data_IF_000433029562
#
_entry.id   IF_000433029562
#
_cell.length_a   1.000
_cell.length_b   1.000
_cell.length_c   1.000
_cell.angle_alpha   90.00
_cell.angle_beta   90.00
_cell.angle_gamma   90.00
#
_symmetry.space_group_name_H-M   'P 1'
#
loop_
_entity.id
_entity.type
_entity.pdbx_description
1 polymer ?
#
# COMPACT_ATOMS: atom_id res chain seq x y z
N UNK A 1 4.07 53.56 45.42
CA UNK A 1 4.09 52.43 45.59
C UNK A 1 5.00 51.60 47.00
N UNK A 2 4.33 51.29 47.91
CA UNK A 2 5.23 50.76 49.07
C UNK A 2 5.85 50.36 49.15
N UNK A 3 7.26 49.86 49.51
CA UNK A 3 8.45 49.29 49.41
C UNK A 3 8.37 48.16 50.39
N UNK A 4 7.28 47.74 51.08
CA UNK A 4 6.77 46.86 51.76
C UNK A 4 6.01 46.02 50.75
N UNK A 5 4.96 46.84 50.26
CA UNK A 5 4.14 45.73 49.47
C UNK A 5 5.05 45.13 48.26
N UNK A 6 6.11 46.09 46.89
CA UNK A 6 7.34 45.48 46.53
C UNK A 6 7.78 44.45 47.18
N UNK A 7 8.53 44.18 48.44
CA UNK A 7 9.26 43.33 49.32
C UNK A 7 8.44 41.93 49.24
N UNK A 8 6.68 42.22 49.38
CA UNK A 8 6.36 40.86 49.33
C UNK A 8 5.60 40.34 48.44
N UNK A 9 5.29 41.15 47.32
CA UNK A 9 5.30 40.68 46.05
C UNK A 9 6.35 40.00 45.23
N UNK A 10 7.61 40.05 45.52
CA UNK A 10 9.02 39.84 45.41
C UNK A 10 9.04 38.52 46.05
N UNK A 11 8.60 37.87 47.27
CA UNK A 11 8.92 37.21 48.32
C UNK A 11 7.91 35.99 47.80
N UNK A 12 6.55 36.26 47.51
CA UNK A 12 5.89 35.03 46.85
C UNK A 12 5.67 34.81 45.15
N UNK A 13 6.83 35.92 44.51
CA UNK A 13 7.11 35.41 43.53
C UNK A 13 8.21 34.65 43.47
N UNK A 14 9.27 34.80 44.65
CA UNK A 14 10.05 33.56 44.66
C UNK A 14 9.99 32.28 45.60
N UNK A 15 8.19 32.61 46.07
CA UNK A 15 7.75 31.27 46.55
C UNK A 15 7.02 29.84 45.80
N UNK A 16 7.00 31.04 44.18
CA UNK A 16 6.65 29.96 43.38
C UNK A 16 7.83 28.69 42.80
N UNK A 17 7.60 27.79 43.54
CA UNK A 17 8.63 26.54 43.11
C UNK A 17 8.00 26.08 41.54
N UNK A 18 8.57 26.53 40.80
CA UNK A 18 8.57 25.92 39.08
C UNK A 18 8.81 24.44 39.39
N UNK A 19 7.57 23.44 39.24
CA UNK A 19 7.26 22.03 39.99
C UNK A 19 7.46 22.09 38.30
N UNK A 20 8.58 21.30 37.76
CA UNK A 20 8.50 20.73 36.24
C UNK A 20 7.38 19.55 36.63
N UNK A 21 6.68 19.32 35.38
CA UNK A 21 5.48 18.08 35.85
C UNK A 21 6.60 16.54 35.41
N UNK A 22 6.59 16.02 36.42
CA UNK A 22 6.95 14.35 36.48
C UNK A 22 6.33 13.74 35.57
N UNK A 23 7.05 13.66 34.28
CA UNK A 23 6.80 12.28 33.27
C UNK A 23 6.83 10.71 33.60
N UNK A 24 5.55 10.14 33.84
CA UNK A 24 5.12 9.10 34.26
C UNK A 24 5.25 8.32 32.78
N UNK A 25 5.74 6.34 33.52
CA UNK A 25 5.29 5.34 32.24
C UNK A 25 4.21 5.71 31.80
N UNK A 26 2.99 5.63 32.92
CA UNK A 26 1.67 5.57 32.11
C UNK A 26 1.04 6.57 31.41
N UNK A 27 1.82 7.99 31.54
CA UNK A 27 1.93 9.19 30.24
C UNK A 27 2.27 8.32 29.38
N UNK A 28 3.34 8.05 29.08
CA UNK A 28 3.94 7.38 27.75
C UNK A 28 3.38 6.07 27.42
N UNK A 29 2.65 5.27 27.99
CA UNK A 29 1.89 4.31 27.24
C UNK A 29 0.27 4.44 27.28
N UNK A 30 -0.02 5.37 27.71
CA UNK A 30 -1.34 5.84 27.60
C UNK A 30 -1.59 6.80 26.58
N UNK A 31 -0.34 7.39 25.73
CA UNK A 31 0.02 8.38 24.66
C UNK A 31 -0.26 9.70 24.88
N UNK A 32 -0.61 9.84 25.98
CA UNK A 32 -0.53 11.31 26.96
C UNK A 32 0.17 12.37 25.98
N UNK A 33 0.92 12.21 25.62
CA UNK A 33 2.31 13.38 25.14
C UNK A 33 1.81 12.45 23.00
N UNK A 34 1.66 11.93 22.87
CA UNK A 34 1.32 11.85 21.46
C UNK A 34 1.19 12.91 20.43
N UNK A 35 1.44 13.43 19.71
CA UNK A 35 1.32 14.15 18.71
C UNK A 35 0.05 13.73 17.47
N UNK A 36 -0.87 15.14 17.66
CA UNK A 36 -2.15 14.82 17.06
C UNK A 36 -2.01 14.85 15.91
N UNK A 37 -1.68 13.75 15.10
CA UNK A 37 -1.89 14.20 13.08
C UNK A 37 -3.44 14.26 12.75
N UNK A 38 -3.76 14.76 11.38
CA UNK A 38 -4.67 14.66 10.49
C UNK A 38 -5.14 13.16 10.85
N UNK A 39 -6.40 13.20 10.64
CA UNK A 39 -7.25 11.57 10.52
C UNK A 39 -6.35 11.56 8.79
N UNK A 40 -6.23 9.88 8.14
CA UNK A 40 -6.34 9.68 7.07
C UNK A 40 -6.96 10.62 5.98
N UNK A 41 -6.09 11.24 5.42
CA UNK A 41 -6.32 12.74 4.49
C UNK A 41 -5.77 12.08 2.82
N UNK A 42 -6.76 12.33 1.77
CA UNK A 42 -5.94 12.77 0.30
C UNK A 42 -6.36 14.13 0.08
N UNK A 43 -5.49 14.86 -1.19
CA UNK A 43 -5.83 15.37 -1.60
C UNK A 43 -7.25 15.32 -3.03
N UNK A 44 -8.00 15.88 -2.70
CA UNK A 44 -8.63 16.04 -4.11
C UNK A 44 -8.09 16.58 -5.31
N UNK A 45 -8.29 15.76 -6.61
CA UNK A 45 -8.51 16.20 -8.17
C UNK A 45 -8.53 17.79 -8.27
N UNK A 46 -9.27 18.27 -7.84
CA UNK A 46 -9.81 19.69 -8.14
C UNK A 46 -8.56 20.93 -7.58
N UNK A 47 -7.71 20.16 -6.74
CA UNK A 47 -6.83 20.67 -5.88
C UNK A 47 -6.92 22.06 -5.08
N UNK A 48 -7.93 22.30 -4.41
CA UNK A 48 -8.19 23.11 -3.90
C UNK A 48 -9.12 21.93 -2.38
N UNK A 49 -9.60 20.92 -2.10
CA UNK A 49 -10.07 20.44 -1.29
C UNK A 49 -8.96 19.06 -1.30
N UNK A 50 -9.72 18.53 0.57
CA UNK A 50 -8.95 17.55 0.80
C UNK A 50 -10.26 16.58 1.72
N UNK A 51 -9.77 15.41 1.56
CA UNK A 51 -11.28 14.18 2.34
C UNK A 51 -10.17 14.07 3.20
N UNK A 52 -11.03 14.11 4.84
CA UNK A 52 -10.45 13.45 6.00
C UNK A 52 -11.89 12.28 6.35
N UNK A 53 -11.74 11.54 7.27
CA UNK A 53 -12.34 10.58 8.32
C UNK A 53 -12.32 11.52 9.33
N UNK A 54 -13.72 11.52 9.69
CA UNK A 54 -14.37 11.92 10.60
C UNK A 54 -14.03 11.53 12.44
N UNK A 55 -13.60 12.14 12.99
CA UNK A 55 -13.19 11.74 14.67
C UNK A 55 -13.82 10.73 15.03
N UNK A 56 -15.23 10.36 14.58
CA UNK A 56 -16.19 9.03 14.68
C UNK A 56 -15.96 8.03 14.05
N UNK A 57 -14.96 8.41 13.30
CA UNK A 57 -14.98 7.23 11.98
C UNK A 57 -15.56 6.67 10.69
N UNK A 58 -17.20 7.55 11.17
CA UNK A 58 -18.41 7.38 10.02
C UNK A 58 -18.63 7.65 8.90
N UNK A 59 -17.66 8.97 8.76
CA UNK A 59 -18.17 9.74 7.53
C UNK A 59 -16.38 10.20 7.03
N UNK A 60 -16.58 10.35 5.34
CA UNK A 60 -15.87 11.30 4.46
C UNK A 60 -16.10 12.74 4.95
N UNK A 61 -15.51 13.88 5.02
CA UNK A 61 -15.41 15.17 5.47
C UNK A 61 -14.69 15.54 4.46
N UNK A 62 -15.34 16.90 3.25
CA UNK A 62 -14.51 17.38 2.64
C UNK A 62 -14.40 19.00 2.87
N UNK A 63 -13.24 18.98 2.84
CA UNK A 63 -12.61 20.38 3.72
C UNK A 63 -11.65 21.36 2.38
N UNK A 64 -12.15 22.73 2.58
CA UNK A 64 -11.11 23.73 1.50
C UNK A 64 -9.96 23.84 2.01
N UNK A 65 -9.05 23.51 1.50
CA UNK A 65 -7.44 23.24 1.44
C UNK A 65 -7.11 25.12 2.46
N UNK A 66 -7.76 25.97 1.41
CA UNK A 66 -7.13 27.55 1.82
C UNK A 66 -7.52 28.02 3.29
N UNK A 67 -8.92 27.46 3.54
CA UNK A 67 -9.87 28.15 4.54
C UNK A 67 -9.72 27.10 5.85
N UNK A 68 -9.56 25.52 5.63
CA UNK A 68 -10.41 24.80 6.46
C UNK A 68 -11.48 24.62 6.76
N UNK A 69 -12.34 25.46 6.19
CA UNK A 69 -14.27 25.04 5.65
C UNK A 69 -14.82 23.78 5.38
N UNK A 70 -15.21 23.26 6.45
CA UNK A 70 -16.14 21.91 6.08
C UNK A 70 -16.89 22.51 5.11
N UNK A 71 -16.49 21.88 3.50
CA UNK A 71 -17.64 22.31 2.56
C UNK A 71 -18.63 21.28 2.41
N UNK A 72 -18.53 19.63 2.76
CA UNK A 72 -19.59 19.03 2.75
C UNK A 72 -19.22 17.13 3.34
N UNK A 73 -19.82 16.50 3.21
CA UNK A 73 -19.83 15.24 3.97
C UNK A 73 -20.43 14.06 2.85
N UNK A 74 -19.23 13.76 2.46
CA UNK A 74 -18.90 12.87 1.15
C UNK A 74 -20.01 11.39 1.56
N UNK A 75 -19.57 11.00 2.27
CA UNK A 75 -20.81 9.59 2.98
C UNK A 75 -20.58 9.65 4.28
N UNK A 76 -21.61 9.26 5.15
CA UNK A 76 -22.15 8.78 6.25
C UNK A 76 -22.34 7.45 5.97
N UNK A 77 -21.54 6.22 6.45
CA UNK A 77 -21.37 5.15 6.30
C UNK A 77 -22.43 4.09 7.16
N UNK A 78 -23.47 4.68 8.14
CA UNK A 78 -24.80 4.49 8.65
C UNK A 78 -25.66 4.61 8.10
N UNK A 79 -25.50 6.15 6.55
CA UNK A 79 -26.74 6.09 6.08
C UNK A 79 -26.89 5.89 4.86
N UNK A 80 -26.26 4.93 4.44
CA UNK A 80 -26.05 4.38 2.99
C UNK A 80 -26.91 3.30 2.74
N UNK A 81 -27.50 3.31 1.47
CA UNK A 81 -27.91 2.17 1.12
C UNK A 81 -27.66 0.84 0.63
N UNK A 82 -28.51 -0.25 0.83
CA UNK A 82 -28.04 -1.44 0.23
C UNK A 82 -27.27 -2.44 1.78
N UNK A 83 -26.15 -1.70 1.96
CA UNK A 83 -25.43 -1.73 3.14
C UNK A 83 -24.85 -0.59 3.86
N UNK A 84 -24.65 -0.91 5.18
CA UNK A 84 -23.89 0.20 6.36
C UNK A 84 -22.65 -0.42 7.04
N UNK A 85 -21.23 0.29 7.20
CA UNK A 85 -20.70 0.08 8.03
C UNK A 85 -20.55 0.57 9.42
N UNK A 86 -19.51 0.05 10.55
CA UNK A 86 -19.41 0.67 11.66
C UNK A 86 -18.76 1.68 11.89
N UNK A 87 -17.55 1.74 10.95
CA UNK A 87 -16.54 2.79 11.05
C UNK A 87 -15.32 2.39 9.60
N UNK A 88 -15.18 3.36 9.21
CA UNK A 88 -13.67 3.91 8.22
C UNK A 88 -12.45 3.36 8.62
N UNK A 89 -11.71 2.76 8.49
CA UNK A 89 -10.59 2.65 8.87
C UNK A 89 -9.43 3.01 7.71
N UNK A 90 -10.04 3.44 6.21
CA UNK A 90 -9.89 3.64 5.32
C UNK A 90 -10.08 4.19 3.70
N UNK A 91 -9.59 4.63 3.18
CA UNK A 91 -10.68 5.00 1.52
C UNK A 91 -9.59 5.48 0.46
N UNK A 92 -10.28 4.67 -0.93
CA UNK A 92 -9.33 5.00 -2.19
C UNK A 92 -10.07 5.64 -3.05
N UNK A 93 -10.16 6.71 -3.72
CA UNK A 93 -11.23 7.39 -4.87
C UNK A 93 -10.88 6.31 -6.24
N UNK A 94 -12.01 6.05 -7.18
CA UNK A 94 -11.32 6.02 -8.02
C UNK A 94 -11.32 7.44 -9.19
N UNK A 95 -10.48 7.31 -10.22
CA UNK A 95 -9.60 9.16 -11.15
C UNK A 95 -10.86 9.96 -11.25
N UNK A 96 -12.50 9.39 -11.33
CA UNK A 96 -13.59 10.58 -11.38
C UNK A 96 -14.11 10.69 -10.27
N UNK A 97 -13.47 10.74 -9.11
CA UNK A 97 -13.85 10.91 -7.62
C UNK A 97 -15.68 10.48 -7.53
N UNK A 98 -15.89 9.68 -8.54
CA UNK A 98 -17.67 8.93 -8.70
C UNK A 98 -17.65 7.53 -7.54
N UNK A 99 -16.67 6.54 -7.64
CA UNK A 99 -16.92 6.12 -7.00
C UNK A 99 -15.36 5.89 -5.86
N UNK A 100 -15.98 5.12 -4.93
CA UNK A 100 -14.83 5.14 -3.33
C UNK A 100 -14.68 3.82 -3.20
N UNK A 101 -13.70 3.20 -2.61
CA UNK A 101 -13.14 1.78 -2.04
C UNK A 101 -13.08 2.56 -0.41
N UNK A 102 -13.97 1.94 0.21
CA UNK A 102 -13.91 1.97 1.76
C UNK A 102 -13.61 0.65 2.34
N UNK A 103 -12.67 0.75 3.81
CA UNK A 103 -12.15 -0.32 4.23
C UNK A 103 -12.46 -0.48 5.77
N UNK A 104 -12.64 -1.94 6.24
CA UNK A 104 -12.59 -1.64 8.13
C UNK A 104 -12.13 -3.06 8.16
N UNK A 105 -11.84 -3.61 9.58
CA UNK A 105 -11.41 -4.85 10.04
C UNK A 105 -10.37 -4.92 9.74
N UNK A 106 -9.48 -4.20 9.57
CA UNK A 106 -8.22 -4.48 8.82
C UNK A 106 -7.32 -5.62 9.88
N UNK A 107 -6.51 -6.43 9.41
CA UNK A 107 -6.02 -7.49 10.27
C UNK A 107 -4.29 -7.44 9.42
N UNK A 108 -3.67 -7.05 10.23
CA UNK A 108 -2.29 -6.78 10.05
C UNK A 108 -1.84 -8.07 9.47
N UNK A 109 -0.70 -8.27 8.27
CA UNK A 109 0.05 -9.21 7.96
C UNK A 109 1.73 -9.29 8.39
N UNK A 110 2.20 -8.37 7.85
CA UNK A 110 3.55 -7.83 8.46
C UNK A 110 3.76 -6.53 9.00
N UNK A 111 4.63 -5.79 8.30
CA UNK A 111 4.98 -4.01 8.39
C UNK A 111 3.72 -3.42 8.23
N UNK A 112 3.16 -3.65 6.36
CA UNK A 112 2.48 -2.62 5.62
C UNK A 112 1.35 -3.48 5.17
N UNK A 113 1.16 -4.66 4.93
CA UNK A 113 0.27 -5.15 4.40
C UNK A 113 -0.97 -5.53 5.64
N UNK A 114 -1.99 -5.91 4.72
CA UNK A 114 -3.05 -6.44 5.89
C UNK A 114 -4.26 -7.07 4.92
N UNK A 115 -4.91 -7.55 6.00
CA UNK A 115 -6.30 -8.31 4.96
C UNK A 115 -7.80 -6.67 5.62
N UNK A 116 -8.63 -6.55 4.60
CA UNK A 116 -9.61 -6.16 5.29
C UNK A 116 -11.11 -6.22 4.35
N UNK A 117 -12.23 -6.19 5.22
CA UNK A 117 -13.71 -5.78 4.36
C UNK A 117 -13.41 -4.57 3.44
N UNK A 118 -13.40 -4.90 2.47
CA UNK A 118 -13.61 -3.85 1.46
C UNK A 118 -14.77 -3.53 1.21
N UNK A 119 -15.90 -2.21 0.82
CA UNK A 119 -16.37 -1.88 0.11
C UNK A 119 -16.15 -0.72 -0.68
N UNK A 120 -17.64 -1.37 -2.08
CA UNK A 120 -17.56 -0.06 -2.99
C UNK A 120 -18.33 0.93 -2.76
N UNK A 121 -18.54 1.83 -2.37
CA UNK A 121 -19.76 3.10 -2.72
C UNK A 121 -19.95 3.99 -3.75
N UNK A 122 -20.82 3.97 -3.84
CA UNK A 122 -21.05 4.83 -5.07
C UNK A 122 -22.16 6.62 -5.13
N UNK A 123 -21.16 7.07 -5.02
CA UNK A 123 -21.64 8.63 -4.35
C UNK A 123 -22.93 8.97 -4.84
N UNK A 124 -23.12 8.82 -6.42
CA UNK A 124 -24.27 9.36 -7.22
C UNK A 124 -26.00 9.08 -6.54
N UNK A 125 -25.23 7.59 -6.18
CA UNK A 125 -26.86 6.70 -5.93
C UNK A 125 -26.93 6.35 -4.48
N UNK A 126 -25.91 6.54 -3.84
CA UNK A 126 -25.71 7.05 -2.36
C UNK A 126 -25.98 4.87 -1.54
N UNK A 127 -24.85 4.59 -3.21
CA UNK A 127 -25.13 2.63 -2.70
C UNK A 127 -23.59 2.22 -2.03
N UNK A 128 -23.96 1.74 -1.27
CA UNK A 128 -22.81 0.57 -0.58
C UNK A 128 -22.88 -0.73 -0.50
N UNK A 129 -21.75 -1.24 -1.52
CA UNK A 129 -22.03 -2.97 -1.84
C UNK A 129 -20.21 -3.49 -1.20
N UNK A 130 -20.47 -4.64 -0.52
CA UNK A 130 -19.36 -5.32 -0.48
C UNK A 130 -18.65 -5.84 -2.07
N UNK A 131 -17.02 -5.36 -1.41
CA UNK A 131 -16.41 -5.57 -2.74
C UNK A 131 -16.37 -7.26 -3.06
N UNK A 132 -16.70 -7.98 -2.10
CA UNK A 132 -16.42 -9.38 -2.39
C UNK A 132 -16.77 -10.20 -0.94
N UNK A 133 -17.50 -10.95 -1.57
CA UNK A 133 -18.56 -12.02 -0.27
C UNK A 133 -18.01 -13.13 0.05
N UNK A 134 -16.82 -13.61 -0.82
CA UNK A 134 -15.95 -14.54 -0.30
C UNK A 134 -14.86 -14.37 0.48
N UNK A 135 -15.12 -13.54 1.60
CA UNK A 135 -13.75 -13.35 3.17
C UNK A 135 -12.72 -12.20 2.45
N UNK A 136 -12.56 -12.02 3.46
CA UNK A 136 -11.47 -10.56 3.54
C UNK A 136 -10.42 -10.45 2.11
N UNK A 137 -10.28 -9.23 1.87
CA UNK A 137 -9.11 -8.79 0.58
C UNK A 137 -8.28 -7.82 0.91
N UNK A 138 -6.75 -8.25 0.32
CA UNK A 138 -5.64 -7.17 0.63
C UNK A 138 -5.57 -6.65 -1.21
N UNK A 139 -4.46 -5.76 -0.75
CA UNK A 139 -3.83 -4.46 -1.83
C UNK A 139 -5.01 -4.29 -3.03
N UNK A 140 -5.92 -3.96 -2.19
CA UNK A 140 -6.77 -3.42 -3.83
C UNK A 140 -6.42 -2.15 -3.97
N UNK A 141 -7.25 -2.36 -5.68
CA UNK A 141 -6.96 -1.27 -6.84
C UNK A 141 -7.80 -1.67 -7.58
N UNK A 142 -8.65 0.38 -7.92
CA UNK A 142 -9.64 0.27 -8.99
C UNK A 142 -8.91 0.09 -10.64
N UNK A 143 -9.14 0.19 -11.41
CA UNK A 143 -9.22 0.08 -12.42
C UNK A 143 -8.95 1.75 -13.07
N UNK A 144 -8.29 1.95 -13.93
CA UNK A 144 -8.01 3.56 -14.55
C UNK A 144 -10.11 4.08 -14.69
N UNK A 145 -10.64 3.29 -15.42
CA UNK A 145 -11.85 3.85 -15.94
C UNK A 145 -12.51 3.93 -14.97
N UNK A 146 -12.52 3.03 -13.98
CA UNK A 146 -13.01 3.20 -12.27
C UNK A 146 -13.97 1.77 -12.30
N UNK A 147 -14.00 1.15 -13.62
CA UNK A 147 -15.45 0.06 -13.58
C UNK A 147 -14.87 -1.28 -13.28
N UNK A 148 -13.70 -1.80 -12.88
CA UNK A 148 -13.18 -3.08 -12.24
C UNK A 148 -12.41 -2.33 -11.06
N UNK A 149 -12.56 -3.23 -10.12
CA UNK A 149 -11.29 -3.51 -8.61
C UNK A 149 -10.76 -4.66 -8.87
N UNK A 150 -9.27 -4.78 -9.02
CA UNK A 150 -8.34 -5.61 -8.54
C UNK A 150 -8.14 -5.64 -7.33
N UNK A 151 -8.02 -7.09 -6.61
CA UNK A 151 -7.25 -7.12 -4.97
C UNK A 151 -6.82 -9.04 -5.51
N UNK A 152 -6.08 -8.91 -4.18
CA UNK A 152 -5.71 -10.24 -3.89
C UNK A 152 -6.89 -10.90 -2.70
N UNK A 153 -6.53 -12.54 -2.60
CA UNK A 153 -7.10 -13.49 -1.55
C UNK A 153 -6.56 -14.69 -1.77
N UNK A 154 -5.64 -15.21 -0.91
CA UNK A 154 -5.43 -16.86 -0.69
C UNK A 154 -4.54 -16.58 -1.65
N UNK A 155 -3.65 -15.94 -1.74
CA UNK A 155 -2.39 -15.97 -3.03
C UNK A 155 -2.50 -15.44 -4.32
N UNK A 156 -4.16 -15.27 -4.63
CA UNK A 156 -4.43 -15.22 -6.25
C UNK A 156 -5.18 -13.71 -6.26
N UNK A 157 -5.05 -13.46 -7.18
CA UNK A 157 -5.45 -11.89 -7.59
C UNK A 157 -6.87 -12.27 -8.31
N UNK A 158 -7.88 -11.60 -8.15
CA UNK A 158 -9.68 -11.37 -8.54
C UNK A 158 -9.53 -10.08 -9.27
N UNK A 159 -10.94 -9.72 -10.36
CA UNK A 159 -11.06 -8.66 -10.86
C UNK A 159 -12.47 -9.01 -10.46
N UNK A 160 -13.39 -7.86 -9.69
CA UNK A 160 -14.69 -7.50 -9.52
C UNK A 160 -14.74 -6.48 -10.77
N UNK A 161 -15.82 -6.80 -11.61
CA UNK A 161 -16.89 -6.02 -12.91
C UNK A 161 -17.58 -5.36 -12.20
N UNK A 162 -17.67 -4.22 -11.69
CA UNK A 162 -18.55 -3.49 -11.05
C UNK A 162 -20.06 -3.63 -11.68
N UNK A 163 -20.01 -3.11 -13.34
CA UNK A 163 -20.92 -3.18 -13.98
C UNK A 163 -21.98 -3.87 -14.49
N UNK A 164 -21.19 -5.58 -14.07
CA UNK A 164 -21.95 -7.02 -13.83
C UNK A 164 -22.07 -7.25 -12.61
N UNK A 165 -21.97 -7.28 -11.61
CA UNK A 165 -21.52 -7.15 -10.66
C UNK A 165 -20.82 -8.70 -10.37
N UNK A 166 -20.05 -8.95 -11.26
CA UNK A 166 -19.01 -9.86 -11.55
C UNK A 166 -17.76 -10.10 -10.72
N UNK A 167 -17.55 -11.23 -10.40
CA UNK A 167 -16.40 -11.60 -9.93
C UNK A 167 -15.46 -12.38 -10.66
N UNK A 168 -14.09 -12.29 -11.10
CA UNK A 168 -13.22 -13.51 -12.32
C UNK A 168 -12.20 -13.47 -11.60
N UNK A 169 -11.66 -14.89 -11.10
CA UNK A 169 -10.14 -15.32 -10.43
C UNK A 169 -9.36 -14.88 -12.28
N UNK A 170 -8.28 -14.30 -11.94
CA UNK A 170 -7.30 -13.67 -12.67
C UNK A 170 -6.00 -14.90 -12.39
N UNK A 171 -6.13 -15.49 -11.38
CA UNK A 171 -5.24 -16.58 -11.15
C UNK A 171 -5.67 -17.89 -10.31
N UNK A 172 -5.24 -18.97 -10.40
CA UNK A 172 -5.51 -20.22 -9.56
C UNK A 172 -4.44 -21.12 -9.08
N UNK A 173 -3.47 -20.68 -8.83
CA UNK A 173 -1.88 -21.81 -8.69
C UNK A 173 -1.26 -20.81 -7.07
N UNK A 174 -2.34 -19.89 -6.66
CA UNK A 174 -1.83 -19.55 -5.67
C UNK A 174 -1.48 -19.71 -4.47
N UNK A 175 -0.77 -20.35 -3.90
CA UNK A 175 -0.45 -21.50 -2.61
C UNK A 175 0.20 -20.70 -1.60
N UNK A 176 0.12 -21.10 -0.23
CA UNK A 176 0.44 -20.61 1.21
C UNK A 176 2.13 -21.03 0.80
N UNK A 177 2.92 -20.48 1.47
CA UNK A 177 4.29 -20.97 1.31
C UNK A 177 5.19 -21.51 -0.16
N UNK A 178 4.59 -21.41 -1.11
CA UNK A 178 4.95 -21.51 -2.67
C UNK A 178 4.87 -20.44 -3.71
N UNK A 179 3.37 -19.87 -4.14
CA UNK A 179 3.15 -19.47 -4.83
C UNK A 179 2.45 -18.52 -4.34
N UNK A 180 3.00 -16.69 -4.55
CA UNK A 180 2.08 -15.60 -4.70
C UNK A 180 1.97 -15.27 -5.54
N UNK A 181 0.74 -14.55 -6.33
CA UNK A 181 0.32 -13.61 -7.49
C UNK A 181 -0.35 -12.42 -7.14
N UNK A 182 0.93 -11.19 -7.25
CA UNK A 182 0.52 -9.60 -7.42
C UNK A 182 0.63 -9.11 -5.96
N UNK A 183 0.58 -10.05 -4.69
CA UNK A 183 1.30 -9.27 -3.57
C UNK A 183 2.68 -9.95 -3.53
N UNK A 184 3.14 -9.12 -2.54
CA UNK A 184 5.22 -8.82 -1.97
C UNK A 184 4.98 -10.26 -1.24
N UNK A 185 6.29 -11.08 -1.35
CA UNK A 185 6.50 -11.85 -0.14
C UNK A 185 7.12 -11.24 1.19
N UNK A 186 7.42 -11.65 1.72
CA UNK A 186 7.52 -11.09 3.15
C UNK A 186 8.95 -10.39 2.62
N UNK A 187 10.08 -10.87 2.15
CA UNK A 187 11.71 -10.20 1.77
C UNK A 187 11.02 -8.88 1.02
N UNK A 188 10.09 -9.27 0.14
CA UNK A 188 9.72 -7.73 -0.80
C UNK A 188 8.84 -6.73 0.04
N UNK A 189 8.20 -6.97 1.08
CA UNK A 189 7.61 -5.87 1.91
C UNK A 189 8.29 -5.28 2.98
N UNK A 190 9.59 -6.27 3.59
CA UNK A 190 10.15 -5.73 4.39
C UNK A 190 11.16 -4.50 3.97
N UNK A 191 12.12 -5.04 2.81
CA UNK A 191 13.21 -4.85 1.87
C UNK A 191 12.73 -3.65 1.26
N UNK A 192 11.84 -3.87 0.55
CA UNK A 192 11.73 -3.26 -0.37
C UNK A 192 10.18 -2.22 -0.41
N UNK A 193 9.88 -2.55 0.57
CA UNK A 193 8.81 -1.71 1.61
C UNK A 193 7.65 -1.39 0.04
N UNK A 194 6.75 -2.86 -0.42
CA UNK A 194 6.00 -2.93 -1.13
C UNK A 194 4.87 -4.14 -1.03
N UNK A 195 3.93 -4.00 -1.15
CA UNK A 195 2.97 -4.92 -0.67
C UNK A 195 2.40 -5.51 -2.24
N UNK A 196 1.95 -4.46 -3.09
CA UNK A 196 1.08 -4.42 -4.34
C UNK A 196 2.20 -4.67 -5.26
N UNK A 197 2.20 -5.84 -5.63
CA UNK A 197 2.57 -6.28 -6.86
C UNK A 197 2.17 -6.23 -8.74
N UNK A 198 0.97 -6.00 -8.50
CA UNK A 198 0.10 -5.72 -10.25
C UNK A 198 -0.28 -4.26 -10.33
N UNK A 199 -0.40 -3.81 -11.43
CA UNK A 199 -0.82 -2.55 -11.63
C UNK A 199 -1.49 -2.42 -12.77
N UNK A 200 -2.60 -1.74 -13.50
CA UNK A 200 -3.48 -1.58 -14.55
C UNK A 200 -2.43 -0.83 -15.45
N UNK A 201 -3.33 -1.53 -17.01
CA UNK A 201 -2.13 -0.13 -17.98
C UNK A 201 -3.48 0.98 -18.01
N UNK A 202 -3.24 2.06 -18.73
CA UNK A 202 -3.82 2.64 -18.66
C UNK A 202 -5.15 2.80 -19.10
N UNK A 203 -5.81 2.29 -20.34
CA UNK A 203 -6.79 2.22 -20.75
C UNK A 203 -7.51 0.65 -20.06
N UNK A 204 -7.12 0.25 -18.90
CA UNK A 204 -7.89 -0.47 -18.83
C UNK A 204 -7.93 -2.38 -18.69
N UNK A 205 -7.10 -2.29 -19.78
CA UNK A 205 -7.40 -3.71 -20.87
C UNK A 205 -6.45 -4.80 -19.85
N UNK A 206 -5.14 -4.45 -19.37
CA UNK A 206 -4.85 -5.32 -19.01
C UNK A 206 -4.08 -5.21 -17.26
N UNK A 207 -4.39 -6.31 -16.56
CA UNK A 207 -3.77 -6.12 -15.46
C UNK A 207 -2.04 -6.69 -15.55
N UNK A 208 -1.15 -6.28 -14.99
CA UNK A 208 0.13 -6.48 -14.88
C UNK A 208 0.76 -6.97 -13.65
N UNK A 209 1.18 -8.59 -13.25
CA UNK A 209 1.54 -8.80 -12.24
C UNK A 209 3.16 -9.47 -12.05
N UNK A 210 3.12 -9.16 -11.11
CA UNK A 210 4.46 -10.03 -10.93
C UNK A 210 4.01 -11.46 -10.18
N UNK A 211 4.80 -12.41 -10.13
CA UNK A 211 4.22 -13.82 -9.50
C UNK A 211 5.47 -14.12 -9.07
N UNK A 212 5.20 -14.47 -8.06
CA UNK A 212 6.68 -15.04 -6.48
C UNK A 212 6.20 -17.06 -6.98
N UNK A 213 7.71 -17.37 -6.77
CA UNK A 213 7.75 -18.78 -6.47
C UNK A 213 8.64 -18.85 -5.67
N UNK A 214 8.07 -19.28 -4.24
CA UNK A 214 8.89 -18.96 -2.77
C UNK A 214 9.11 -20.43 -2.57
N UNK A 215 9.03 -21.86 -3.25
CA UNK A 215 8.72 -22.71 -2.54
C UNK A 215 10.36 -23.45 -2.74
N UNK A 216 11.37 -22.50 -3.14
CA UNK A 216 12.60 -22.56 -2.99
C UNK A 216 13.48 -22.25 -2.22
N UNK A 217 12.49 -21.20 -1.23
CA UNK A 217 12.91 -20.61 -0.25
C UNK A 217 12.84 -21.08 1.16
N UNK A 218 13.78 -21.11 2.29
CA UNK A 218 13.81 -21.93 3.29
C UNK A 218 12.82 -21.21 4.23
N UNK A 219 12.13 -21.95 4.89
CA UNK A 219 11.19 -21.51 5.60
C UNK A 219 11.81 -21.03 7.59
N UNK A 220 11.26 -20.23 8.45
CA UNK A 220 11.13 -20.11 9.36
C UNK A 220 10.25 -20.25 10.13
N UNK A 221 10.31 -20.88 11.15
CA UNK A 221 9.57 -21.12 12.51
C UNK A 221 9.80 -20.41 13.50
N UNK A 222 8.38 -19.80 13.87
CA UNK A 222 8.27 -19.24 15.47
C UNK A 222 7.51 -19.62 15.91
N UNK A 223 7.16 -20.28 16.99
CA UNK A 223 6.83 -21.17 18.18
C UNK A 223 5.73 -19.92 18.93
N UNK A 224 4.60 -20.60 18.22
CA UNK A 224 3.00 -19.36 18.96
C UNK A 224 2.70 -20.29 20.34
N UNK A 225 2.27 -19.59 21.19
CA UNK A 225 1.42 -19.78 22.41
C UNK A 225 0.30 -19.96 22.50
N UNK A 226 -0.07 -19.80 23.55
CA UNK A 226 -1.76 -19.37 23.75
C UNK A 226 -1.73 -18.49 23.64
N UNK A 227 -1.14 -17.46 24.64
CA UNK A 227 -1.12 -15.93 24.98
C UNK A 227 0.03 -15.13 23.92
N UNK A 228 -0.53 -15.53 23.23
CA UNK A 228 0.30 -14.75 21.55
C UNK A 228 -1.17 -14.36 21.44
N UNK A 229 -0.48 -12.58 20.63
CA UNK A 229 -1.82 -12.17 20.54
C UNK A 229 -2.08 -12.18 18.83
N UNK A 230 -3.00 -11.98 18.37
CA UNK A 230 -4.32 -12.77 19.44
C UNK A 230 -4.26 -13.90 19.59
N UNK A 231 -4.84 -14.14 20.72
CA UNK A 231 -4.58 -15.65 21.30
C UNK A 231 -5.04 -16.42 20.85
N UNK A 232 -4.10 -17.63 20.81
CA UNK A 232 -3.94 -18.62 20.18
C UNK A 232 -5.20 -19.92 21.29
N UNK A 233 -6.12 -20.22 20.94
CA UNK A 233 -6.72 -21.17 21.89
C UNK A 233 -6.75 -22.65 21.57
N UNK A 234 -6.38 -22.75 19.67
CA UNK A 234 -5.53 -23.93 19.78
C UNK A 234 -4.90 -24.07 20.37
N UNK A 235 -4.04 -23.33 20.68
CA UNK A 235 -2.25 -23.70 21.57
C UNK A 235 -2.37 -23.62 23.40
N UNK A 236 -3.76 -23.87 23.66
CA UNK A 236 -3.80 -24.28 25.29
C UNK A 236 -2.90 -24.73 25.79
N UNK A 237 -2.56 -25.83 25.09
CA UNK A 237 -1.94 -27.12 25.78
C UNK A 237 -0.82 -27.40 25.30
N UNK A 238 -0.68 -27.43 24.04
CA UNK A 238 0.63 -27.50 23.52
C UNK A 238 1.21 -26.64 22.39
N UNK A 239 2.67 -25.38 22.65
CA UNK A 239 2.28 -24.53 21.47
C UNK A 239 2.25 -24.95 19.99
N UNK A 240 1.93 -24.00 19.06
CA UNK A 240 2.07 -24.06 17.53
C UNK A 240 3.23 -23.19 16.96
N UNK A 241 3.31 -23.14 15.77
CA UNK A 241 4.51 -22.92 14.84
C UNK A 241 3.70 -22.33 13.95
N UNK A 242 4.03 -20.70 13.64
CA UNK A 242 3.79 -19.64 12.68
C UNK A 242 4.96 -20.24 11.84
N UNK A 243 4.93 -21.11 10.44
CA UNK A 243 5.54 -21.10 9.46
C UNK A 243 5.40 -19.97 8.17
N UNK A 244 6.92 -19.00 7.81
CA UNK A 244 6.81 -18.89 6.67
C UNK A 244 7.99 -18.41 5.94
N UNK A 245 8.34 -18.09 4.46
CA UNK A 245 9.46 -18.21 3.64
C UNK A 245 10.44 -16.64 4.53
N UNK A 246 11.45 -17.12 4.72
CA UNK A 246 12.73 -16.55 5.04
C UNK A 246 14.12 -16.43 4.63
N UNK A 247 14.37 -15.97 3.21
CA UNK A 247 16.08 -15.86 3.11
C UNK A 247 16.63 -15.32 3.71
N UNK A 248 17.46 -16.12 4.40
CA UNK A 248 18.67 -15.42 5.07
C UNK A 248 19.80 -15.03 4.43
N UNK A 249 20.51 -13.91 4.70
CA UNK A 249 21.70 -13.46 3.89
C UNK A 249 22.85 -14.62 2.81
N UNK A 250 22.75 -14.81 1.56
CA UNK A 250 23.20 -16.13 0.67
C UNK A 250 22.16 -17.16 0.56
N UNK A 251 20.75 -17.03 0.73
CA UNK A 251 19.82 -17.94 0.50
C UNK A 251 18.93 -17.99 -0.78
N UNK A 252 18.89 -18.56 -1.33
CA UNK A 252 17.49 -18.59 -2.10
C UNK A 252 16.62 -17.89 -2.08
N UNK A 253 16.21 -16.81 -3.08
CA UNK A 253 15.39 -15.97 -2.84
C UNK A 253 14.08 -16.26 -3.90
N UNK A 254 13.06 -15.49 -3.47
CA UNK A 254 11.64 -16.08 -4.82
C UNK A 254 12.01 -15.87 -6.15
N UNK A 255 11.55 -16.87 -6.79
CA UNK A 255 12.05 -16.78 -8.13
C UNK A 255 10.81 -15.48 -9.19
N UNK A 256 10.98 -14.80 -9.41
CA UNK A 256 9.87 -13.58 -9.82
C UNK A 256 10.01 -13.96 -11.44
N UNK A 257 8.30 -13.49 -11.34
CA UNK A 257 8.24 -13.70 -13.24
C UNK A 257 6.90 -12.73 -13.43
N UNK A 258 7.39 -11.69 -14.50
CA UNK A 258 5.71 -10.67 -15.24
C UNK A 258 5.14 -11.31 -16.09
N UNK A 259 3.73 -11.37 -15.87
CA UNK A 259 2.34 -11.69 -16.44
C UNK A 259 1.50 -10.67 -16.29
N UNK A 260 1.73 -10.82 -17.33
CA UNK A 260 -0.32 -9.63 -17.77
C UNK A 260 -1.68 -10.57 -18.31
N UNK A 261 -2.67 -9.82 -17.42
CA UNK A 261 -3.60 -10.63 -17.79
C UNK A 261 -4.44 -9.98 -18.76
N UNK A 262 -4.65 -10.32 -20.00
CA UNK A 262 -6.02 -9.85 -20.65
C UNK A 262 -7.56 -9.56 -20.34
N UNK A 263 -8.39 -8.44 -19.97
CA UNK A 263 -9.33 -8.76 -19.16
C UNK A 263 -10.44 -8.98 -20.31
N UNK A 264 -10.60 -8.82 -21.57
CA UNK A 264 -11.34 -9.30 -22.84
C UNK A 264 -11.62 -10.70 -22.39
N UNK A 265 -10.54 -11.29 -22.84
CA UNK A 265 -10.12 -12.82 -23.48
C UNK A 265 -9.91 -13.68 -22.16
N UNK A 266 -9.48 -12.89 -21.04
CA UNK A 266 -9.48 -13.93 -19.86
C UNK A 266 -8.10 -14.82 -19.97
N UNK A 267 -6.85 -14.08 -20.34
CA UNK A 267 -5.99 -14.33 -21.44
C UNK A 267 -4.97 -13.99 -20.05
N UNK A 268 -4.08 -15.23 -19.28
CA UNK A 268 -2.85 -15.09 -19.08
C UNK A 268 -1.62 -15.28 -19.98
N UNK A 269 -1.00 -14.40 -20.11
CA UNK A 269 0.31 -14.23 -20.56
C UNK A 269 1.90 -14.09 -19.83
N UNK A 270 2.76 -14.85 -19.96
CA UNK A 270 3.65 -14.18 -19.47
C UNK A 270 4.61 -13.36 -19.96
N UNK A 271 4.93 -11.99 -19.63
CA UNK A 271 6.29 -11.61 -20.15
C UNK A 271 7.74 -11.85 -20.15
N UNK A 272 8.06 -11.45 -20.96
CA UNK A 272 10.17 -11.86 -21.29
C UNK A 272 10.14 -10.49 -20.78
N UNK A 273 11.28 -10.66 -20.23
CA UNK A 273 12.54 -9.80 -19.61
C UNK A 273 13.39 -10.57 -19.91
N UNK A 274 14.68 -9.60 -20.04
CA UNK A 274 16.15 -9.85 -19.61
C UNK A 274 16.51 -10.22 -18.22
N UNK A 275 16.09 -10.74 -17.31
CA UNK A 275 16.49 -11.23 -16.15
C UNK A 275 17.14 -12.63 -15.63
N UNK A 276 18.21 -12.15 -14.67
CA UNK A 276 18.65 -13.28 -14.24
C UNK A 276 17.66 -13.83 -13.18
N UNK A 277 18.44 -15.42 -13.11
CA UNK A 277 17.31 -16.38 -11.96
C UNK A 277 17.04 -16.03 -10.89
N UNK A 278 17.97 -14.87 -10.25
CA UNK A 278 17.57 -14.23 -8.75
C UNK A 278 17.37 -12.61 -8.68
N UNK A 279 17.26 -12.01 -10.02
CA UNK A 279 17.10 -10.27 -10.14
C UNK A 279 15.79 -10.33 -9.42
N UNK A 280 15.64 -9.15 -9.10
CA UNK A 280 14.33 -8.62 -8.90
C UNK A 280 13.69 -7.94 -9.51
N UNK A 281 12.57 -7.87 -9.46
CA UNK A 281 11.14 -6.74 -9.64
C UNK A 281 10.88 -6.08 -8.80
N UNK A 282 11.58 -5.27 -7.95
CA UNK A 282 11.17 -4.46 -7.19
C UNK A 282 9.85 -3.77 -7.10
N UNK A 283 9.20 -3.11 -7.95
CA UNK A 283 8.56 -2.24 -8.83
C UNK A 283 7.99 -2.41 -10.25
N UNK A 284 6.59 -1.94 -10.25
CA UNK A 284 6.46 -1.75 -11.50
C UNK A 284 5.27 -0.63 -11.70
N UNK A 285 5.23 0.44 -12.86
CA UNK A 285 4.67 1.53 -12.57
C UNK A 285 3.65 1.75 -14.08
N UNK A 286 2.49 2.00 -14.37
CA UNK A 286 1.95 2.46 -15.44
C UNK A 286 2.33 3.83 -16.08
N UNK A 287 2.36 3.65 -16.59
CA UNK A 287 2.86 5.12 -17.85
C UNK A 287 1.42 5.64 -17.66
N UNK A 288 1.68 7.03 -18.93
CA UNK A 288 0.49 7.56 -19.57
C UNK A 288 0.14 6.83 -20.33
N UNK A 289 0.93 5.91 -21.11
CA UNK A 289 0.48 5.24 -22.27
C UNK A 289 0.35 3.82 -22.40
N UNK A 290 -1.02 3.69 -22.26
CA UNK A 290 -1.24 2.00 -22.28
C UNK A 290 -0.51 1.35 -22.46
N UNK A 291 0.52 1.05 -23.87
CA UNK A 291 1.06 0.07 -24.31
C UNK A 291 2.47 0.21 -23.54
N UNK A 292 2.67 1.21 -22.81
CA UNK A 292 3.80 1.51 -22.17
C UNK A 292 4.00 0.70 -20.76
N UNK A 293 3.96 -0.16 -20.10
CA UNK A 293 4.16 -0.56 -18.82
C UNK A 293 5.90 -0.31 -17.96
N UNK A 294 6.13 0.20 -17.24
CA UNK A 294 7.27 0.57 -16.41
C UNK A 294 7.84 -1.04 -15.37
N UNK A 295 8.65 -1.11 -16.00
CA UNK A 295 9.21 -2.31 -15.13
C UNK A 295 10.85 -1.69 -14.41
N UNK A 296 10.51 -2.07 -13.34
CA UNK A 296 12.08 -1.69 -12.57
C UNK A 296 12.56 -2.98 -12.30
N UNK A 297 14.22 -2.87 -12.39
CA UNK A 297 14.40 -4.37 -12.17
C UNK A 297 16.20 -4.30 -11.88
N UNK A 298 16.29 -4.98 -10.74
CA UNK A 298 17.61 -5.27 -9.87
C UNK A 298 18.49 -6.21 -9.97
N UNK A 299 19.71 -6.14 -9.92
CA UNK A 299 20.22 -7.58 -10.24
C UNK A 299 20.52 -7.52 -8.28
N UNK A 300 20.63 -9.56 -8.09
CA UNK A 300 20.76 -10.15 -6.94
C UNK A 300 22.01 -9.23 -5.94
N UNK A 301 22.42 -8.55 -6.64
CA UNK A 301 23.77 -7.78 -5.79
C UNK A 301 23.33 -5.92 -5.79
N UNK A 302 22.23 -5.42 -6.02
CA UNK A 302 21.84 -4.42 -5.68
C UNK A 302 22.59 -3.28 -6.32
N UNK A 303 23.28 -3.56 -6.89
CA UNK A 303 24.55 -2.33 -8.00
C UNK A 303 23.81 -2.36 -9.40
N UNK A 304 23.44 -3.35 -10.30
CA UNK A 304 22.83 -2.60 -11.33
C UNK A 304 20.87 -2.72 -11.44
N UNK A 305 20.64 -1.26 -11.87
CA UNK A 305 19.24 -1.00 -11.77
C UNK A 305 18.94 -0.67 -13.37
N UNK A 306 17.90 -1.67 -13.87
CA UNK A 306 17.39 -1.15 -15.31
C UNK A 306 15.94 -1.01 -15.18
N UNK A 307 15.48 0.14 -15.97
CA UNK A 307 14.38 -0.31 -15.97
C UNK A 307 13.87 -0.10 -17.68
N UNK A 308 12.71 -0.34 -17.64
CA UNK A 308 11.99 -1.08 -19.26
C UNK A 308 10.71 -0.72 -19.36
N UNK A 309 10.57 -0.26 -20.76
CA UNK A 309 9.31 -0.37 -20.95
C UNK A 309 8.82 -1.60 -21.56
N UNK A 310 7.42 -2.20 -21.35
CA UNK A 310 6.85 -3.65 -22.17
C UNK A 310 5.43 -3.25 -22.17
N UNK A 311 5.07 -3.49 -23.44
CA UNK A 311 3.86 -3.35 -24.45
C UNK A 311 3.35 -5.12 -23.83
N UNK A 312 2.53 -4.84 -23.08
CA UNK A 312 1.58 -6.35 -22.61
C UNK A 312 0.80 -7.12 -23.47
N UNK A 313 0.50 -6.30 -25.23
CA UNK A 313 -0.26 -6.70 -26.13
C UNK A 313 1.22 -8.17 -26.52
N UNK A 314 2.09 -7.13 -26.94
CA UNK A 314 3.32 -7.70 -28.08
C UNK A 314 4.35 -8.29 -27.15
N UNK A 315 4.54 -8.07 -25.76
CA UNK A 315 5.47 -8.79 -25.17
C UNK A 315 7.20 -8.09 -25.79
N UNK A 316 7.01 -6.75 -26.32
CA UNK A 316 8.16 -6.59 -26.56
C UNK A 316 8.50 -5.22 -25.43
N UNK A 317 10.11 -5.40 -25.16
CA UNK A 317 10.26 -5.45 -23.88
C UNK A 317 11.53 -3.77 -24.80
N UNK A 318 11.64 -2.47 -24.22
CA UNK A 318 12.84 -1.94 -24.13
C UNK A 318 13.30 -1.10 -23.20
N UNK A 319 14.45 -1.72 -22.82
CA UNK A 319 15.68 -0.75 -21.77
C UNK A 319 15.49 0.42 -22.10
N UNK A 320 15.19 1.59 -21.08
CA UNK A 320 15.16 2.94 -20.83
C UNK A 320 15.80 3.92 -20.23
N UNK A 321 16.53 3.16 -19.06
CA UNK A 321 17.88 3.56 -18.12
C UNK A 321 17.99 2.30 -17.55
N UNK A 322 19.63 2.44 -17.49
CA UNK A 322 20.64 1.26 -16.86
C UNK A 322 21.69 2.26 -15.96
N UNK A 323 21.41 1.80 -14.29
CA UNK A 323 22.33 2.75 -13.86
C UNK A 323 23.52 1.26 -13.11
N UNK A 324 24.84 1.49 -12.89
CA UNK A 324 25.12 0.87 -11.98
C UNK A 324 25.96 1.79 -10.86
N UNK A 325 26.33 1.17 -9.68
CA UNK A 325 27.35 1.69 -8.82
C UNK A 325 28.14 0.72 -8.00
N UNK A 326 29.09 1.11 -7.85
CA UNK A 326 30.56 0.28 -7.12
C UNK A 326 29.97 -0.11 -6.09
N UNK A 327 28.92 0.07 -5.22
CA UNK A 327 28.44 -0.23 -3.87
C UNK A 327 27.62 -0.78 -4.12
N UNK A 328 25.79 0.51 -4.48
CA UNK A 328 24.42 -0.67 -4.36
C UNK A 328 24.21 0.80 -5.21
N UNK A 329 22.74 0.57 -5.63
CA UNK A 329 21.32 1.17 -5.90
C UNK A 329 20.66 1.46 -4.91
N UNK A 330 20.40 2.09 -4.39
CA UNK A 330 19.44 2.48 -3.28
C UNK A 330 17.75 2.00 -4.16
N UNK A 331 17.18 1.38 -3.47
CA UNK A 331 15.97 0.76 -3.64
C UNK A 331 14.83 1.91 -3.80
N UNK A 332 14.94 2.35 -2.23
CA UNK A 332 13.92 3.32 -1.70
C UNK A 332 13.96 4.83 -3.17
N UNK A 333 14.90 4.67 -3.87
CA UNK A 333 14.36 5.76 -4.81
C UNK A 333 13.55 5.55 -5.94
N UNK A 334 13.29 3.94 -6.35
CA UNK A 334 12.65 3.20 -7.53
C UNK A 334 10.91 3.68 -7.41
N UNK A 335 10.85 3.39 -5.93
CA UNK A 335 9.16 3.64 -6.03
C UNK A 335 8.53 5.49 -6.01
N UNK A 336 10.11 6.51 -6.31
CA UNK A 336 9.88 7.86 -6.11
C UNK A 336 9.68 7.84 -8.30
N UNK A 337 10.04 7.17 -9.01
CA UNK A 337 10.23 8.13 -10.28
C UNK A 337 8.82 8.00 -10.68
N UNK A 338 8.34 9.36 -10.83
CA UNK A 338 7.47 9.95 -11.62
C UNK A 338 7.21 10.13 -13.34
N UNK A 339 5.90 9.12 -13.64
CA UNK A 339 6.51 9.24 -15.49
C UNK A 339 5.43 10.50 -16.01
N UNK A 340 5.87 10.80 -16.65
CA UNK A 340 5.05 12.33 -17.51
C UNK A 340 4.39 11.37 -19.06
N UNK A 341 3.55 12.43 -19.76
CA UNK A 341 3.70 12.05 -21.17
C UNK A 341 5.03 11.41 -22.16
N UNK A 342 5.74 11.92 -21.51
CA UNK A 342 7.32 11.87 -22.53
C UNK A 342 8.31 11.74 -21.88
N UNK A 343 8.46 12.20 -20.51
CA UNK A 343 9.80 12.14 -20.00
C UNK A 343 9.54 11.51 -18.60
N UNK A 344 10.43 10.83 -17.87
CA UNK A 344 10.31 10.22 -16.50
C UNK A 344 11.39 11.48 -15.80
N UNK A 345 10.90 11.40 -14.39
CA UNK A 345 12.20 11.66 -13.31
C UNK A 345 13.05 10.45 -12.42
N UNK A 346 13.97 10.05 -12.42
CA UNK A 346 14.61 9.54 -11.36
C UNK A 346 15.42 10.18 -10.68
N UNK A 347 15.76 9.79 -9.03
CA UNK A 347 16.95 10.08 -7.89
C UNK A 347 18.00 8.88 -8.48
N UNK A 348 19.20 9.37 -8.58
CA UNK A 348 20.54 9.28 -9.02
C UNK A 348 21.18 9.68 -8.04
N UNK A 349 22.16 8.52 -7.38
CA UNK A 349 23.69 9.21 -6.61
C UNK A 349 25.03 9.19 -7.90
N UNK A 350 24.78 9.20 -9.28
CA UNK A 350 25.91 8.82 -9.52
C UNK A 350 26.81 9.79 -9.87
N UNK A 351 26.60 11.04 -9.71
CA UNK A 351 27.59 12.00 -8.92
C UNK A 351 28.17 12.38 -7.59
N UNK A 352 27.91 11.12 -7.03
CA UNK A 352 28.32 11.31 -5.13
C UNK A 352 26.53 11.59 -4.35
N UNK A 353 26.64 12.36 -5.20
CA UNK A 353 25.08 12.87 -4.65
C UNK A 353 23.55 12.60 -4.98
N UNK A 354 22.87 13.09 -3.68
CA UNK A 354 21.36 13.05 -4.52
C UNK A 354 20.57 13.68 -5.52
N UNK A 355 20.71 13.15 -6.56
CA UNK A 355 19.94 14.32 -7.40
C UNK A 355 18.80 13.75 -8.55
N UNK A 356 18.07 14.81 -8.91
CA UNK A 356 16.76 14.37 -9.70
C UNK A 356 17.04 14.96 -11.50
N UNK A 357 17.20 13.80 -12.20
CA UNK A 357 17.37 13.44 -13.38
C UNK A 357 16.18 13.31 -13.96
N UNK A 358 16.04 13.79 -15.19
CA UNK A 358 14.82 14.48 -16.18
C UNK A 358 15.76 13.11 -17.29
N UNK A 359 14.49 12.71 -18.00
CA UNK A 359 14.90 11.58 -18.70
C UNK A 359 13.89 11.82 -20.14
#
# INVERSE_FOLDING_TARGET
MNKKLFGFICLIICAMTIQAQDISLNDIIEKKYAAKSVAVSNMMKDGSSYVAISEDGLSLLRYELKSGQLLDTIVNVEKTREHQMKHIEGFCFTEQDNQILLWTNAKPVYRRSFYADYYVYNRRHNILEPLSENGAQRDVCFSPDGRMVAFARDNNLFIKKLDFKTEVAVTKDGAINQIINGTSDWLYEEEFSTTRMYEWTADSKYLIYVRFNESHVKEYALTEYYCSMPEKSDYQYYPGEYRFKYPRAGQDNSRVSLHAYQVQYRQNTQLTLPLDKEDYIPYLKATKQANQMAIMTLNRNQNEFKLFYINPKSNINKLVLSESNEAYIDPTYLPEIEFTSKDFTYISEKDGYRHLYLY
#
